data_IF_907884514018
#
_entry.id   IF_907884514018
#
_cell.length_a   1.000
_cell.length_b   1.000
_cell.length_c   1.000
_cell.angle_alpha   90.00
_cell.angle_beta   90.00
_cell.angle_gamma   90.00
#
_symmetry.space_group_name_H-M   'P 1'
#
loop_
_entity.id
_entity.type
_entity.pdbx_description
1 polymer ?
#
# COMPACT_ATOMS: atom_id res chain seq x y z
N UNK A 1 -7.77 -13.29 -10.12
CA UNK A 1 -7.66 -13.40 -8.65
C UNK A 1 -5.90 -13.30 -8.61
N UNK A 2 -5.50 -12.85 -7.33
CA UNK A 2 -4.35 -12.06 -7.09
C UNK A 2 -2.79 -13.07 -7.50
N UNK A 3 -1.60 -12.44 -7.41
CA UNK A 3 -0.84 -13.10 -8.32
C UNK A 3 0.35 -13.29 -6.74
N UNK A 4 -0.41 -12.89 -5.71
CA UNK A 4 0.23 -13.39 -4.23
C UNK A 4 -0.62 -13.10 -3.21
N UNK A 5 -1.44 -14.35 -3.44
CA UNK A 5 -2.80 -14.69 -2.85
C UNK A 5 -2.68 -14.81 -1.12
N UNK A 6 -1.79 -15.57 -0.92
CA UNK A 6 -1.09 -15.61 0.58
C UNK A 6 0.08 -15.16 1.07
N UNK A 7 0.26 -13.75 0.97
CA UNK A 7 1.26 -12.99 1.00
C UNK A 7 2.28 -13.20 2.73
N UNK A 8 1.73 -13.14 3.97
CA UNK A 8 2.08 -13.78 5.09
C UNK A 8 3.43 -15.36 4.45
N UNK A 9 2.85 -15.87 3.68
CA UNK A 9 4.08 -17.41 3.08
C UNK A 9 4.90 -16.86 3.13
N UNK A 10 5.24 -15.89 1.86
CA UNK A 10 5.74 -15.07 1.04
C UNK A 10 6.89 -14.06 2.10
N UNK A 11 6.33 -13.78 3.04
CA UNK A 11 7.08 -12.69 4.10
C UNK A 11 7.27 -13.71 5.34
N UNK A 12 6.28 -14.48 5.47
CA UNK A 12 7.62 -15.37 6.39
C UNK A 12 9.23 -15.67 5.94
N UNK A 13 8.79 -16.40 4.78
CA UNK A 13 10.75 -16.76 4.32
C UNK A 13 11.31 -16.06 3.94
N UNK A 14 10.84 -14.28 3.53
CA UNK A 14 11.54 -13.47 3.53
C UNK A 14 12.13 -12.61 4.75
N UNK A 15 11.14 -13.35 5.96
CA UNK A 15 11.78 -12.82 7.13
C UNK A 15 12.46 -13.86 7.79
N UNK A 16 13.34 -14.95 7.72
CA UNK A 16 13.96 -16.04 7.88
C UNK A 16 15.17 -15.44 7.06
N UNK A 17 15.48 -14.75 5.66
CA UNK A 17 16.68 -14.34 4.77
C UNK A 17 16.79 -12.66 5.41
N UNK A 18 16.71 -12.30 6.05
CA UNK A 18 16.91 -10.83 6.29
C UNK A 18 16.91 -10.53 7.70
N UNK A 19 17.43 -9.96 8.13
CA UNK A 19 17.85 -9.54 9.74
C UNK A 19 17.66 -7.97 9.88
N UNK A 20 17.32 -7.12 9.35
CA UNK A 20 17.46 -5.57 9.48
C UNK A 20 15.98 -4.99 8.65
N UNK A 21 15.72 -5.40 7.40
CA UNK A 21 14.96 -4.49 6.39
C UNK A 21 12.98 -5.06 7.05
N UNK A 22 12.86 -3.94 6.75
CA UNK A 22 10.94 -4.32 7.40
C UNK A 22 10.19 -5.01 6.64
N UNK A 23 9.42 -5.65 7.04
CA UNK A 23 8.21 -6.63 5.95
C UNK A 23 7.42 -5.90 6.65
N UNK A 24 6.50 -5.58 5.31
CA UNK A 24 4.95 -5.31 5.32
C UNK A 24 4.49 -5.85 4.36
N UNK A 25 3.26 -5.88 4.74
CA UNK A 25 1.78 -5.99 3.73
C UNK A 25 1.30 -4.22 2.98
N UNK A 26 1.18 -4.80 1.92
CA UNK A 26 1.01 -3.74 0.82
C UNK A 26 -0.10 -4.36 -0.03
N UNK A 27 -1.61 -4.89 0.70
CA UNK A 27 -1.83 -4.40 1.75
C UNK A 27 -2.84 -5.76 2.21
N UNK A 28 -2.97 -6.20 3.27
CA UNK A 28 -3.95 -6.83 3.78
C UNK A 28 -5.45 -6.76 3.92
N UNK A 29 -6.31 -7.29 2.86
CA UNK A 29 -7.42 -6.67 3.04
C UNK A 29 -8.61 -7.28 3.96
N UNK A 30 -9.38 -6.69 4.85
CA UNK A 30 -9.91 -6.51 5.85
C UNK A 30 -11.58 -7.11 5.83
N UNK A 31 -11.74 -6.62 4.77
CA UNK A 31 -13.30 -7.48 5.04
C UNK A 31 -13.41 -8.64 5.09
N UNK A 32 -14.46 -8.46 6.12
CA UNK A 32 -14.41 -10.46 6.49
C UNK A 32 -14.79 -11.47 6.08
N UNK A 33 -15.17 -11.39 4.48
CA UNK A 33 -14.67 -12.62 3.89
C UNK A 33 -13.70 -12.78 3.14
N UNK A 34 -13.00 -12.00 3.37
CA UNK A 34 -11.81 -12.00 2.10
C UNK A 34 -10.57 -12.79 3.71
N UNK A 35 -10.51 -12.29 4.90
CA UNK A 35 -10.01 -12.47 6.24
C UNK A 35 -11.08 -11.85 6.97
N UNK A 36 -11.42 -13.41 8.16
CA UNK A 36 -11.51 -13.07 9.48
C UNK A 36 -10.85 -12.25 10.01
N UNK A 37 -11.06 -11.27 10.68
CA UNK A 37 -10.66 -9.93 11.71
C UNK A 37 -9.35 -10.78 13.07
N UNK A 38 -9.85 -12.00 13.42
CA UNK A 38 -8.77 -12.52 14.46
C UNK A 38 -7.96 -13.30 13.90
N UNK A 39 -8.01 -14.03 12.06
CA UNK A 39 -7.22 -14.54 11.85
C UNK A 39 -6.45 -12.93 11.52
N UNK A 40 -6.55 -12.15 10.51
CA UNK A 40 -5.73 -11.10 10.73
C UNK A 40 -4.67 -10.76 11.71
N UNK A 41 -5.35 -10.66 13.11
CA UNK A 41 -4.40 -10.14 13.86
C UNK A 41 -3.58 -11.38 14.31
N UNK A 42 -4.32 -12.68 14.52
CA UNK A 42 -2.84 -13.86 14.66
C UNK A 42 -1.50 -14.17 13.72
N UNK A 43 -2.11 -14.02 12.65
CA UNK A 43 -1.08 -14.14 11.18
C UNK A 43 -0.46 -12.95 11.32
N UNK A 44 -0.87 -11.70 11.78
CA UNK A 44 0.12 -10.51 11.29
C UNK A 44 1.28 -10.53 13.27
N UNK A 45 0.65 -11.17 14.19
CA UNK A 45 1.53 -11.32 15.26
C UNK A 45 2.55 -12.26 15.03
N UNK A 46 2.07 -13.42 14.55
CA UNK A 46 3.00 -14.53 14.20
C UNK A 46 4.21 -14.14 13.54
N UNK A 47 3.89 -13.31 12.09
CA UNK A 47 4.45 -12.47 11.03
C UNK A 47 5.81 -11.74 12.10
N UNK A 48 5.06 -11.04 12.66
CA UNK A 48 6.26 -9.65 13.78
C UNK A 48 6.70 -10.63 14.42
N UNK A 49 6.77 -12.02 15.35
CA UNK A 49 7.01 -12.66 16.10
C UNK A 49 8.68 -13.28 14.95
N UNK A 50 8.12 -13.48 14.05
CA UNK A 50 9.26 -14.19 12.94
C UNK A 50 10.25 -13.81 12.63
N UNK A 51 9.45 -12.14 12.37
CA UNK A 51 10.72 -11.11 11.65
C UNK A 51 10.62 -10.67 12.68
N UNK A 52 10.96 -11.00 14.11
CA UNK A 52 11.39 -10.02 15.03
C UNK A 52 11.25 -8.55 15.23
N UNK A 53 10.00 -8.20 15.21
CA UNK A 53 9.68 -7.29 15.44
C UNK A 53 9.71 -6.10 14.37
N UNK A 54 10.02 -6.41 12.88
CA UNK A 54 9.80 -5.91 11.63
C UNK A 54 8.62 -5.60 11.08
N UNK A 55 7.64 -5.99 11.65
CA UNK A 55 6.54 -5.93 10.65
C UNK A 55 5.67 -4.62 10.62
N UNK A 56 5.42 -4.02 9.90
CA UNK A 56 4.35 -2.99 9.26
C UNK A 56 3.22 -3.78 8.84
N UNK A 57 2.05 -3.47 9.36
CA UNK A 57 0.95 -3.88 9.31
C UNK A 57 -0.07 -2.91 8.38
N UNK A 58 0.04 -3.19 6.73
CA UNK A 58 -0.94 -2.48 6.08
C UNK A 58 -2.15 -2.90 5.51
N UNK A 59 -2.85 -2.31 5.28
CA UNK A 59 -4.59 -2.90 5.50
C UNK A 59 -5.35 -2.27 3.74
N UNK A 60 -5.95 -2.54 3.60
CA UNK A 60 -6.93 -1.99 2.86
C UNK A 60 -8.26 -2.69 2.62
N UNK A 61 -9.48 -2.24 1.83
CA UNK A 61 -11.04 -2.33 1.59
C UNK A 61 -10.75 -3.17 0.19
N UNK A 62 -9.95 -4.21 -0.27
CA UNK A 62 -10.38 -4.19 -2.35
C UNK A 62 -10.47 -2.49 -2.83
N UNK A 63 -9.74 -3.04 -4.32
CA UNK A 63 -10.18 -2.14 -5.37
C UNK A 63 -10.59 -3.35 -6.64
N UNK A 64 -10.61 -3.88 -6.42
CA UNK A 64 -11.10 -4.75 -7.55
C UNK A 64 -12.29 -5.84 -7.46
N UNK A 65 -13.02 -5.34 -8.53
CA UNK A 65 -14.80 -5.73 -8.51
C UNK A 65 -14.97 -7.18 -8.58
N UNK A 66 -14.28 -7.84 -9.33
CA UNK A 66 -14.20 -9.21 -9.56
C UNK A 66 -13.80 -9.98 -8.21
N UNK A 67 -12.91 -9.68 -7.62
CA UNK A 67 -12.32 -10.08 -6.41
C UNK A 67 -13.27 -9.95 -5.23
N UNK A 68 -13.95 -9.03 -5.25
CA UNK A 68 -15.34 -9.03 -4.33
C UNK A 68 -16.41 -9.72 -4.33
N UNK A 69 -17.00 -9.79 -5.93
CA UNK A 69 -17.97 -10.61 -6.51
C UNK A 69 -17.28 -11.92 -5.99
N UNK A 70 -15.88 -12.39 -5.98
CA UNK A 70 -15.61 -13.79 -6.03
C UNK A 70 -15.83 -14.17 -4.63
N UNK A 71 -15.70 -13.26 -3.92
CA UNK A 71 -15.54 -13.83 -2.26
C UNK A 71 -16.73 -13.66 -1.33
N UNK A 72 -17.94 -12.91 -2.50
CA UNK A 72 -19.02 -12.70 -2.05
C UNK A 72 -19.35 -11.25 -0.98
N UNK A 73 -18.20 -10.65 -1.34
CA UNK A 73 -18.15 -9.46 -0.35
C UNK A 73 -19.16 -8.14 -0.90
N UNK A 74 -20.37 -7.63 -0.48
CA UNK A 74 -20.79 -6.29 -1.08
C UNK A 74 -19.68 -5.16 -0.84
N UNK A 75 -19.36 -4.97 -1.83
CA UNK A 75 -18.67 -3.30 -1.82
C UNK A 75 -19.31 -2.43 -1.13
N UNK A 76 -20.07 -1.92 -0.76
CA UNK A 76 -21.01 -0.71 0.11
C UNK A 76 -20.25 -1.21 1.88
N UNK A 77 -20.26 -2.32 1.95
CA UNK A 77 -20.14 -3.15 3.56
C UNK A 77 -18.07 -2.45 3.83
N UNK A 78 -17.44 -3.04 2.63
CA UNK A 78 -16.16 -3.18 2.51
C UNK A 78 -15.12 -1.72 3.47
N UNK A 79 -16.08 -0.43 3.61
CA UNK A 79 -15.73 0.56 4.17
C UNK A 79 -16.02 0.51 5.61
N UNK A 80 -17.36 -0.03 6.14
CA UNK A 80 -17.41 -0.40 7.75
C UNK A 80 -16.60 -1.26 7.70
N UNK A 81 -16.33 -2.61 7.33
CA UNK A 81 -15.59 -4.15 7.78
C UNK A 81 -14.39 -3.43 8.22
N UNK A 82 -13.84 -2.72 6.81
CA UNK A 82 -12.33 -2.39 7.26
C UNK A 82 -11.82 -1.83 8.86
N UNK A 83 -13.14 -0.52 9.21
CA UNK A 83 -12.82 0.45 9.78
C UNK A 83 -13.07 -0.32 11.02
N UNK A 84 -14.31 -1.07 11.45
CA UNK A 84 -14.28 -2.31 12.37
C UNK A 84 -13.27 -3.46 12.69
N UNK A 85 -12.71 -3.78 11.63
CA UNK A 85 -11.63 -4.94 11.91
C UNK A 85 -10.70 -3.96 12.29
N UNK A 86 -10.01 -2.84 11.79
CA UNK A 86 -8.99 -2.12 12.32
C UNK A 86 -8.89 -1.79 13.42
N UNK A 87 -9.94 -0.96 14.05
CA UNK A 87 -10.53 -0.64 15.54
C UNK A 87 -10.37 -2.03 16.53
N UNK A 88 -10.86 -3.20 16.08
CA UNK A 88 -10.57 -4.78 16.90
C UNK A 88 -8.86 -5.37 17.11
N UNK A 89 -7.87 -4.70 15.94
CA UNK A 89 -6.91 -5.70 15.87
C UNK A 89 -6.10 -5.54 16.56
N UNK A 90 -5.84 -4.22 17.16
CA UNK A 90 -5.12 -3.33 17.82
C UNK A 90 -5.59 -3.90 19.43
N UNK A 91 -6.82 -4.01 19.86
CA UNK A 91 -7.10 -4.41 20.84
C UNK A 91 -6.71 -6.08 21.29
N UNK A 92 -6.79 -6.74 20.10
CA UNK A 92 -6.73 -8.39 20.23
C UNK A 92 -5.22 -8.42 20.41
N UNK A 93 -4.12 -7.20 19.84
CA UNK A 93 -2.50 -7.42 20.50
C UNK A 93 -2.37 -6.90 21.75
N UNK A 94 -3.10 -6.09 22.00
CA UNK A 94 -2.50 -5.69 23.23
C UNK A 94 -3.58 -5.78 24.74
N UNK A 95 -4.55 -6.47 24.53
CA UNK A 95 -5.41 -6.93 25.44
C UNK A 95 -5.00 -8.05 25.99
N UNK A 96 -5.69 -8.80 27.23
CA UNK A 96 -5.21 -10.05 27.75
C UNK A 96 -6.45 -10.93 27.55
N UNK A 97 -7.47 -9.84 27.51
CA UNK A 97 -9.17 -10.67 27.16
C UNK A 97 -9.34 -9.60 26.15
N UNK A 98 -10.29 -10.28 24.95
CA UNK A 98 -11.03 -9.31 23.75
C UNK A 98 -12.13 -10.27 24.15
N UNK A 99 -13.35 -9.44 23.76
CA UNK A 99 -14.69 -9.16 23.21
C UNK A 99 -15.30 -8.57 22.40
N UNK A 100 -16.34 -8.66 21.89
CA UNK A 100 -16.50 -7.37 20.79
C UNK A 100 -18.26 -8.32 20.30
N UNK A 101 -19.14 -7.02 20.35
CA UNK A 101 -20.57 -7.73 20.44
C UNK A 101 -21.28 -5.95 19.01
N UNK A 102 -21.18 -6.69 17.85
CA UNK A 102 -22.05 -6.06 17.03
C UNK A 102 -22.83 -5.96 15.79
N UNK A 103 -23.51 -5.76 14.96
CA UNK A 103 -23.91 -6.61 13.93
C UNK A 103 -23.51 -7.22 12.96
N UNK A 104 -22.12 -6.67 12.83
CA UNK A 104 -21.11 -7.44 11.77
C UNK A 104 -20.29 -8.57 11.99
N UNK A 105 -20.09 -8.42 13.48
CA UNK A 105 -18.82 -9.21 14.16
C UNK A 105 -19.29 -9.39 15.84
N UNK A 106 -19.27 -10.76 16.30
CA UNK A 106 -19.44 -10.74 17.58
C UNK A 106 -18.57 -12.10 17.93
N UNK A 107 -17.95 -11.55 18.94
CA UNK A 107 -16.68 -12.26 19.46
C UNK A 107 -16.88 -12.36 21.24
N UNK A 108 -17.63 -13.75 21.82
CA UNK A 108 -16.94 -13.81 23.63
C UNK A 108 -16.30 -13.56 24.15
N UNK A 109 -15.77 -13.21 25.47
CA UNK A 109 -14.42 -12.67 26.08
C UNK A 109 -13.25 -13.62 25.91
N UNK A 110 -12.14 -13.78 25.05
CA UNK A 110 -11.21 -14.75 24.83
C UNK A 110 -9.79 -14.36 24.58
N UNK A 111 -8.98 -14.10 24.95
CA UNK A 111 -7.60 -14.48 24.56
C UNK A 111 -7.61 -14.76 22.77
N UNK A 112 -6.80 -13.61 22.47
CA UNK A 112 -6.68 -13.87 21.04
C UNK A 112 -5.08 -14.35 20.99
N UNK A 113 -4.15 -14.97 20.57
CA UNK A 113 -2.53 -15.43 20.48
C UNK A 113 -2.27 -15.63 19.34
N UNK A 114 -0.87 -15.42 18.85
CA UNK A 114 -0.19 -14.93 19.29
C UNK A 114 -0.21 -13.49 19.83
N UNK A 115 0.51 -12.83 20.69
CA UNK A 115 0.73 -11.67 20.83
C UNK A 115 2.02 -11.20 19.76
N UNK A 116 2.17 -9.76 19.15
CA UNK A 116 3.09 -9.44 18.22
C UNK A 116 4.38 -8.72 19.22
N UNK A 117 5.56 -8.89 19.29
CA UNK A 117 6.89 -8.55 19.82
C UNK A 117 6.86 -7.40 19.82
N UNK A 118 6.65 -6.36 18.68
CA UNK A 118 6.40 -4.72 18.96
C UNK A 118 5.43 -4.69 19.86
N UNK A 119 5.39 -3.80 20.47
CA UNK A 119 5.26 -2.91 21.84
C UNK A 119 4.69 -1.44 21.46
N UNK A 120 3.75 -0.76 21.53
CA UNK A 120 2.34 -1.43 21.88
C UNK A 120 1.70 -2.54 20.57
N UNK A 121 2.21 -2.37 19.46
CA UNK A 121 1.64 -3.29 18.42
C UNK A 121 2.56 -2.90 17.14
N UNK A 122 2.52 -3.34 16.33
CA UNK A 122 3.16 -3.02 15.22
C UNK A 122 2.64 -1.69 14.16
N UNK A 123 3.53 -0.74 13.37
CA UNK A 123 2.88 0.31 13.34
C UNK A 123 1.70 -0.21 11.93
N UNK A 124 0.70 0.75 11.64
CA UNK A 124 -0.99 0.04 10.96
C UNK A 124 -0.50 1.32 10.16
N UNK A 125 -0.99 0.59 8.86
CA UNK A 125 -0.93 1.17 7.19
C UNK A 125 -2.43 1.16 6.39
N UNK A 126 -2.98 2.36 5.92
CA UNK A 126 -4.04 2.45 4.72
C UNK A 126 -3.17 2.26 3.44
N UNK A 127 -3.63 1.58 2.47
CA UNK A 127 -3.54 1.89 1.03
C UNK A 127 -4.75 2.97 0.78
N UNK A 128 -4.58 3.53 -0.13
CA UNK A 128 -5.35 4.57 -1.10
C UNK A 128 -4.97 4.92 -2.07
N UNK A 129 -6.19 5.72 -3.13
CA UNK A 129 -5.36 6.76 -3.84
C UNK A 129 -6.48 7.74 -4.08
N UNK A 130 -7.61 7.89 -3.15
CA UNK A 130 -8.58 9.08 -2.95
C UNK A 130 -8.06 9.81 -2.58
N UNK A 131 -8.52 11.07 -2.41
CA UNK A 131 -8.29 12.31 -1.34
C UNK A 131 -9.02 11.83 0.10
N UNK A 132 -9.97 11.47 0.12
CA UNK A 132 -10.65 10.85 1.25
C UNK A 132 -10.23 9.71 1.60
N UNK A 133 -9.47 8.79 1.31
CA UNK A 133 -8.38 7.84 1.79
C UNK A 133 -7.75 8.33 2.43
N UNK A 134 -6.53 9.30 2.49
CA UNK A 134 -5.79 10.19 2.84
C UNK A 134 -6.27 10.87 4.22
N UNK A 135 -7.71 11.39 4.10
CA UNK A 135 -7.98 12.03 5.30
C UNK A 135 -8.09 11.30 6.21
N UNK A 136 -8.74 9.83 5.55
CA UNK A 136 -9.11 8.86 6.53
C UNK A 136 -8.00 8.02 7.29
N UNK A 137 -7.51 7.78 6.59
CA UNK A 137 -6.12 7.16 7.03
C UNK A 137 -5.50 8.61 8.36
N UNK A 138 -5.22 10.22 8.17
CA UNK A 138 -4.81 10.88 9.06
C UNK A 138 -6.05 10.66 10.59
N UNK A 139 -7.60 10.28 9.90
CA UNK A 139 -8.55 10.29 11.12
C UNK A 139 -8.49 9.51 12.50
N UNK A 140 -7.62 8.23 11.28
CA UNK A 140 -7.38 7.05 12.22
C UNK A 140 -5.99 7.21 13.04
N UNK A 141 -5.23 7.77 12.73
CA UNK A 141 -3.49 7.60 13.55
C UNK A 141 -2.75 7.11 12.79
N UNK A 142 -3.05 6.28 11.23
CA UNK A 142 -2.81 5.06 11.18
C UNK A 142 -1.34 6.13 9.53
N UNK A 143 -0.59 5.19 9.17
CA UNK A 143 0.61 5.67 7.77
C UNK A 143 -0.55 5.24 6.64
N UNK A 144 -0.33 6.35 5.74
CA UNK A 144 -0.98 6.26 4.32
C UNK A 144 0.29 5.91 3.47
N UNK A 145 -0.26 4.33 2.76
CA UNK A 145 0.46 4.20 1.72
C UNK A 145 -0.35 4.89 0.00
N UNK A 146 -0.14 6.09 -0.75
CA UNK A 146 -0.76 6.58 -1.72
C UNK A 146 0.19 5.89 -2.72
N UNK A 147 -0.96 4.71 -4.00
CA UNK A 147 -0.97 4.52 -4.94
C UNK A 147 -1.08 5.64 -6.35
N UNK A 148 0.40 5.94 -6.56
CA UNK A 148 0.95 6.99 -7.46
C UNK A 148 0.94 6.70 -9.06
N UNK A 149 0.75 5.49 -9.24
CA UNK A 149 0.37 5.21 -10.79
C UNK A 149 -0.43 6.12 -11.58
N UNK A 150 -1.55 6.37 -11.22
CA UNK A 150 -2.32 6.97 -12.04
C UNK A 150 -2.16 8.09 -12.01
N UNK A 151 -2.47 9.13 -11.18
CA UNK A 151 -2.07 10.40 -11.34
C UNK A 151 -1.24 11.38 -9.97
N UNK A 152 -0.03 11.65 -9.71
CA UNK A 152 0.61 11.76 -8.35
C UNK A 152 0.27 13.47 -8.30
N UNK A 153 0.01 14.31 -9.73
CA UNK A 153 -0.28 15.40 -9.42
C UNK A 153 -1.36 15.70 -8.47
N UNK A 154 -1.16 16.65 -7.24
CA UNK A 154 -1.86 17.18 -6.16
C UNK A 154 -1.72 15.93 -5.04
N UNK A 155 -0.24 15.34 -5.28
CA UNK A 155 0.30 14.77 -4.02
C UNK A 155 0.26 15.86 -3.17
N UNK A 156 0.73 16.83 -2.83
CA UNK A 156 0.83 17.88 -1.61
C UNK A 156 -0.59 18.31 -1.06
N UNK A 157 -1.37 18.67 -2.02
CA UNK A 157 -3.20 18.49 -1.40
C UNK A 157 -3.37 17.45 -0.91
N UNK A 158 -2.57 16.10 -1.18
CA UNK A 158 -2.94 14.83 -0.24
C UNK A 158 -2.69 14.83 0.92
N UNK A 159 -0.66 15.09 0.75
CA UNK A 159 -0.26 15.07 1.96
C UNK A 159 -0.84 16.05 3.13
N UNK A 160 -0.74 17.34 2.53
CA UNK A 160 -1.68 18.30 3.44
C UNK A 160 -3.03 17.77 4.00
N UNK A 161 -3.92 17.43 3.19
CA UNK A 161 -5.30 16.52 3.89
C UNK A 161 -4.76 15.35 4.80
N UNK A 162 -4.13 14.28 4.63
CA UNK A 162 -3.72 13.59 5.46
C UNK A 162 -3.19 14.26 6.87
N UNK A 163 -2.16 15.30 6.81
CA UNK A 163 -1.45 15.73 8.04
C UNK A 163 -2.69 16.90 9.15
N UNK A 164 -3.43 17.28 8.22
CA UNK A 164 -4.98 18.10 8.66
C UNK A 164 -5.48 17.04 9.25
N UNK A 165 -6.18 16.34 8.99
CA UNK A 165 -6.19 15.36 9.50
C UNK A 165 -5.77 14.51 11.05
N UNK A 166 -4.71 13.97 10.72
CA UNK A 166 -3.64 13.82 11.68
C UNK A 166 -3.93 14.42 12.75
N UNK A 167 -3.93 15.65 12.47
CA UNK A 167 -4.20 16.81 13.81
C UNK A 167 -5.51 16.35 14.83
N UNK A 168 -6.38 16.12 14.57
CA UNK A 168 -7.58 15.66 15.20
C UNK A 168 -7.67 14.02 15.20
N UNK A 169 -7.00 13.12 14.84
CA UNK A 169 -7.07 11.77 14.89
C UNK A 169 -7.48 10.86 16.63
N UNK A 170 -8.13 10.18 15.96
CA UNK A 170 -8.67 8.99 17.11
C UNK A 170 -7.85 7.84 16.47
N UNK A 171 -6.93 7.67 17.19
CA UNK A 171 -5.84 6.58 16.94
C UNK A 171 -6.87 5.63 17.16
N UNK A 172 -6.93 4.48 16.49
CA UNK A 172 -7.10 2.51 15.96
C UNK A 172 -5.84 2.00 17.26
N UNK A 173 -5.24 2.46 16.92
CA UNK A 173 -3.79 1.73 17.92
C UNK A 173 -3.45 2.52 19.14
N UNK A 174 -2.34 2.02 19.30
CA UNK A 174 -1.91 2.82 21.15
C UNK A 174 -1.24 3.94 20.36
N UNK A 175 -0.52 4.22 19.39
CA UNK A 175 -0.19 5.11 18.90
C UNK A 175 -0.43 5.95 17.67
N UNK A 176 -0.04 6.82 16.88
CA UNK A 176 -0.10 7.40 16.09
C UNK A 176 1.18 7.03 15.24
N UNK A 177 1.05 6.64 13.52
CA UNK A 177 1.76 6.05 12.81
C UNK A 177 2.04 7.59 11.66
N UNK A 178 2.52 8.38 11.88
CA UNK A 178 2.46 9.67 10.59
C UNK A 178 2.98 9.18 9.58
N UNK A 179 3.28 8.45 9.14
CA UNK A 179 4.31 8.02 7.94
C UNK A 179 3.15 8.52 6.19
N UNK A 180 3.71 9.40 5.56
CA UNK A 180 2.72 9.50 4.17
C UNK A 180 4.04 8.64 3.28
N UNK A 181 3.69 7.10 2.91
CA UNK A 181 4.44 6.83 1.35
C UNK A 181 3.52 6.77 0.23
N UNK A 182 4.50 7.23 -0.66
CA UNK A 182 4.30 6.98 -2.08
C UNK A 182 4.60 5.64 -2.92
N UNK A 183 3.82 4.98 -3.20
CA UNK A 183 4.12 3.86 -4.16
C UNK A 183 4.03 4.00 -6.10
N UNK A 184 5.15 3.84 -6.47
CA UNK A 184 5.21 3.69 -8.01
C UNK A 184 5.84 2.36 -8.27
N UNK A 185 6.42 2.42 -9.55
CA UNK A 185 7.42 1.85 -9.89
C UNK A 185 8.61 2.34 -10.28
N UNK A 186 9.71 1.17 -9.84
CA UNK A 186 11.01 1.76 -10.38
C UNK A 186 11.54 0.48 -11.25
N UNK A 187 12.23 1.55 -12.35
CA UNK A 187 13.73 0.46 -12.95
C UNK A 187 14.76 1.29 -12.91
N UNK A 188 15.86 1.13 -12.60
CA UNK A 188 17.03 2.40 -12.76
C UNK A 188 17.99 1.53 -13.69
N UNK A 189 18.03 2.41 -14.89
CA UNK A 189 19.39 1.47 -16.16
C UNK A 189 20.35 2.37 -15.85
N UNK A 190 21.19 2.03 -16.45
CA UNK A 190 22.60 2.87 -17.03
C UNK A 190 22.46 3.92 -17.63
N UNK A 191 21.52 4.50 -17.73
CA UNK A 191 21.31 5.47 -18.46
C UNK A 191 19.29 5.69 -18.78
N UNK A 192 19.03 6.39 -19.33
CA UNK A 192 17.50 7.03 -19.82
C UNK A 192 16.75 5.83 -20.70
N UNK A 193 17.83 4.80 -21.37
CA UNK A 193 17.76 4.34 -22.75
C UNK A 193 18.00 2.93 -22.67
N UNK A 194 18.93 3.05 -21.62
CA UNK A 194 18.97 1.90 -21.01
C UNK A 194 17.75 0.92 -20.40
N UNK A 195 17.43 2.03 -19.23
CA UNK A 195 15.96 2.01 -18.48
C UNK A 195 15.13 1.37 -19.15
N UNK A 196 14.36 2.55 -20.10
CA UNK A 196 13.88 1.76 -21.48
C UNK A 196 13.32 0.71 -22.31
N UNK A 197 14.55 0.31 -22.86
CA UNK A 197 14.69 -0.84 -23.03
C UNK A 197 14.66 -2.05 -22.42
N UNK A 198 15.32 -2.34 -21.01
CA UNK A 198 14.91 -3.66 -20.16
C UNK A 198 13.97 -3.51 -19.21
N UNK A 199 13.41 -2.13 -18.64
CA UNK A 199 12.13 -1.62 -17.76
C UNK A 199 10.90 -1.30 -18.26
N UNK A 200 11.09 -0.90 -19.51
CA UNK A 200 10.14 0.15 -19.55
C UNK A 200 8.79 -0.39 -20.25
N UNK A 201 8.42 -2.08 -21.12
CA UNK A 201 7.76 -2.18 -21.65
C UNK A 201 6.61 -2.79 -20.52
N UNK A 202 7.72 -3.57 -19.08
CA UNK A 202 6.96 -3.86 -17.75
C UNK A 202 6.21 -2.93 -17.09
N UNK A 203 6.91 -1.96 -16.76
CA UNK A 203 6.87 -0.86 -16.28
C UNK A 203 5.45 -0.32 -16.92
N UNK A 204 5.20 0.09 -18.82
CA UNK A 204 4.47 0.44 -18.97
C UNK A 204 3.36 -0.32 -19.05
N UNK A 205 3.49 -1.88 -19.22
CA UNK A 205 2.04 -2.61 -18.67
C UNK A 205 1.50 -2.17 -17.46
N UNK A 206 2.81 -2.92 -16.80
CA UNK A 206 1.13 -3.00 -14.90
C UNK A 206 1.13 -1.65 -14.90
N UNK A 207 1.47 -0.07 -15.45
CA UNK A 207 0.63 0.75 -14.80
C UNK A 207 -0.77 1.00 -15.39
N UNK A 208 -0.42 0.38 -17.14
CA UNK A 208 -2.16 0.47 -18.23
C UNK A 208 -2.64 -0.68 -17.13
N UNK A 209 -2.37 -1.98 -16.66
CA UNK A 209 -3.33 -2.74 -16.22
C UNK A 209 -3.76 -2.44 -15.11
N UNK A 210 -2.99 -1.48 -14.17
CA UNK A 210 -3.85 -1.10 -12.67
C UNK A 210 -4.99 0.22 -13.11
N UNK A 211 -4.40 0.97 -14.04
CA UNK A 211 -5.69 1.72 -14.49
C UNK A 211 -6.76 1.21 -15.09
N UNK A 212 -6.54 -0.14 -15.89
CA UNK A 212 -7.88 -0.53 -16.25
C UNK A 212 -8.90 -1.50 -15.07
N UNK A 213 -8.18 -2.08 -14.17
CA UNK A 213 -8.42 -2.56 -12.86
C UNK A 213 -9.14 -1.36 -12.07
N UNK A 214 -9.12 -0.05 -12.04
CA UNK A 214 -9.65 1.08 -11.57
C UNK A 214 -10.51 1.08 -12.14
N UNK A 215 -10.53 1.48 -13.95
CA UNK A 215 -11.71 1.66 -14.65
C UNK A 215 -13.23 0.36 -14.73
N UNK A 216 -12.79 -0.68 -14.47
CA UNK A 216 -13.45 -2.09 -14.02
C UNK A 216 -14.16 -1.67 -13.08
N UNK A 217 -13.26 -1.31 -11.93
CA UNK A 217 -14.51 -0.62 -10.39
C UNK A 217 -15.17 0.23 -10.78
N UNK A 218 -15.04 0.95 -11.37
CA UNK A 218 -15.75 2.50 -11.71
C UNK A 218 -16.58 1.47 -12.18
N UNK A 219 -16.53 1.18 -13.39
CA UNK A 219 -18.49 1.15 -14.29
C UNK A 219 -18.88 -0.33 -13.18
N UNK A 220 -18.54 -1.46 -13.17
CA UNK A 220 -18.83 -2.68 -12.24
C UNK A 220 -19.62 -2.32 -10.88
N UNK A 221 -19.21 -1.24 -10.11
CA UNK A 221 -19.28 -1.42 -8.85
C UNK A 221 -20.42 0.16 -8.83
N UNK A 222 -22.09 -0.08 -8.25
CA UNK A 222 -22.48 1.14 -8.35
C UNK A 222 -22.81 1.97 -7.08
N UNK A 223 -21.95 1.59 -5.84
CA UNK A 223 -21.51 1.91 -4.71
C UNK A 223 -20.53 3.01 -4.64
N UNK A 224 -21.34 4.26 -3.65
CA UNK A 224 -20.65 5.58 -3.43
C UNK A 224 -19.75 5.22 -3.16
N UNK A 225 -19.04 4.36 -2.18
CA UNK A 225 -17.69 4.48 -1.74
C UNK A 225 -16.57 4.48 -3.15
N UNK A 226 -17.38 4.13 -4.25
CA UNK A 226 -16.26 3.80 -5.72
C UNK A 226 -16.33 5.33 -6.76
N UNK A 227 -17.60 5.77 -5.89
CA UNK A 227 -17.91 7.08 -7.03
C UNK A 227 -16.93 7.84 -7.95
N UNK A 228 -15.27 8.19 -6.58
CA UNK A 228 -14.93 8.82 -7.74
C UNK A 228 -14.00 7.82 -8.78
N UNK A 229 -13.67 6.51 -8.54
CA UNK A 229 -13.26 5.98 -9.45
C UNK A 229 -14.52 5.89 -11.10
N UNK A 230 -15.16 6.01 -10.96
CA UNK A 230 -16.72 6.16 -12.22
C UNK A 230 -16.11 8.10 -12.24
N UNK A 231 -16.31 8.85 -11.79
CA UNK A 231 -16.31 10.37 -11.62
C UNK A 231 -15.19 10.58 -13.15
N UNK A 232 -13.76 9.94 -12.28
CA UNK A 232 -12.56 9.83 -13.23
C UNK A 232 -12.60 9.47 -14.04
N UNK A 233 -12.77 8.18 -14.53
CA UNK A 233 -13.08 7.83 -15.79
C UNK A 233 -13.69 8.29 -16.53
N UNK A 234 -15.20 8.84 -16.28
CA UNK A 234 -15.96 9.48 -17.27
C UNK A 234 -15.55 10.82 -18.00
N UNK A 235 -14.66 11.30 -16.56
CA UNK A 235 -13.85 12.59 -17.07
C UNK A 235 -12.58 12.40 -17.92
N UNK A 236 -11.95 11.43 -17.88
CA UNK A 236 -10.44 11.40 -18.61
C UNK A 236 -10.66 10.32 -19.64
N UNK A 237 -11.60 9.41 -19.71
CA UNK A 237 -11.95 8.31 -20.51
C UNK A 237 -10.76 7.46 -20.56
N UNK A 238 -10.95 6.30 -20.34
CA UNK A 238 -9.54 5.40 -20.39
C UNK A 238 -8.96 5.14 -21.44
N UNK A 239 -7.83 5.18 -20.83
CA UNK A 239 -6.58 5.24 -22.60
C UNK A 239 -5.49 4.79 -22.12
N UNK A 240 -4.54 4.15 -22.88
CA UNK A 240 -3.38 3.77 -22.38
C UNK A 240 -2.38 4.91 -22.53
N UNK A 241 -1.59 4.72 -21.83
CA UNK A 241 0.01 5.91 -21.59
C UNK A 241 1.41 5.07 -22.28
N UNK A 242 1.95 5.69 -22.84
CA UNK A 242 3.37 5.12 -23.15
C UNK A 242 4.39 5.53 -22.29
N UNK A 243 5.51 5.06 -22.13
CA UNK A 243 6.77 5.12 -21.14
C UNK A 243 6.73 6.73 -20.99
N UNK A 244 6.95 7.48 -22.08
CA UNK A 244 7.24 8.91 -21.85
C UNK A 244 6.25 9.50 -21.00
N UNK A 245 4.76 9.65 -21.01
CA UNK A 245 4.19 10.69 -20.55
C UNK A 245 3.87 9.53 -19.22
N UNK A 246 3.87 8.55 -18.62
CA UNK A 246 4.31 7.59 -17.48
C UNK A 246 5.30 8.31 -16.69
N UNK A 247 6.47 8.47 -17.55
CA UNK A 247 7.97 9.30 -17.03
C UNK A 247 7.72 10.84 -16.48
N UNK A 248 7.65 11.45 -17.38
CA UNK A 248 7.10 12.88 -17.15
C UNK A 248 5.81 13.41 -16.49
N UNK A 249 5.04 12.76 -15.97
CA UNK A 249 3.82 12.41 -14.94
C UNK A 249 4.30 11.59 -13.61
N UNK A 250 5.77 11.09 -13.55
CA UNK A 250 6.44 10.57 -12.63
C UNK A 250 5.75 9.18 -12.01
N UNK A 251 4.48 8.97 -12.67
CA UNK A 251 3.52 7.88 -12.58
C UNK A 251 4.58 6.60 -12.47
N UNK A 252 5.68 6.74 -13.12
CA UNK A 252 6.78 5.57 -12.88
C UNK A 252 8.32 6.24 -12.65
N UNK A 253 8.78 5.69 -12.14
CA UNK A 253 10.36 5.59 -12.15
C UNK A 253 11.44 4.97 -13.25
N UNK A 254 11.43 5.27 -14.20
CA UNK A 254 12.12 4.39 -15.35
C UNK A 254 13.09 5.35 -15.82
N UNK A 255 14.64 4.87 -15.51
CA UNK A 255 15.75 5.79 -15.89
C UNK A 255 16.77 5.61 -15.38
N UNK A 256 18.14 6.83 -15.63
CA UNK A 256 19.24 6.60 -15.45
C UNK A 256 18.98 7.17 -13.97
N UNK A 257 20.21 7.17 -12.90
CA UNK A 257 20.05 7.18 -11.69
C UNK A 257 19.44 8.57 -11.37
N UNK A 258 20.26 9.78 -12.16
CA UNK A 258 19.95 10.94 -12.15
C UNK A 258 18.75 11.60 -12.11
N UNK A 259 18.09 10.88 -13.12
CA UNK A 259 16.21 10.63 -13.05
C UNK A 259 15.60 10.26 -12.01
N UNK A 260 16.28 9.09 -11.28
CA UNK A 260 15.45 8.56 -10.34
C UNK A 260 15.62 9.68 -8.97
N UNK A 261 16.60 9.83 -8.99
CA UNK A 261 17.05 11.32 -7.79
C UNK A 261 16.12 12.34 -8.03
N UNK A 262 15.57 12.56 -9.21
CA UNK A 262 14.98 13.96 -9.33
C UNK A 262 13.58 13.67 -9.47
N UNK A 263 12.84 12.70 -10.23
CA UNK A 263 11.90 11.66 -9.32
C UNK A 263 11.72 11.78 -8.03
N UNK A 264 12.85 11.03 -7.47
CA UNK A 264 12.41 10.70 -5.46
C UNK A 264 11.99 12.30 -5.25
N UNK A 265 13.72 13.10 -5.36
CA UNK A 265 13.31 14.77 -4.49
C UNK A 265 11.97 15.60 -4.93
N UNK A 266 11.11 15.10 -5.94
CA UNK A 266 9.57 15.82 -6.65
C UNK A 266 9.15 15.14 -5.77
N UNK A 267 9.02 14.21 -5.29
CA UNK A 267 7.85 13.43 -4.27
C UNK A 267 8.39 13.46 -3.04
N UNK A 268 9.65 13.87 -2.40
CA UNK A 268 9.58 14.60 -1.23
C UNK A 268 9.29 15.88 -1.31
N UNK A 269 9.47 16.86 -2.33
CA UNK A 269 9.47 18.29 -2.42
C UNK A 269 7.33 18.52 -2.22
N UNK A 270 7.12 17.14 -2.03
CA UNK A 270 5.52 17.15 -2.12
C UNK A 270 5.27 16.88 -0.96
N UNK A 271 6.23 16.36 0.33
CA UNK A 271 5.99 15.78 1.56
C UNK A 271 5.86 14.71 1.32
N UNK A 272 5.85 13.57 0.71
CA UNK A 272 6.12 12.41 0.92
C UNK A 272 7.70 11.87 2.14
N UNK A 273 7.21 11.09 2.91
CA UNK A 273 8.05 10.40 3.73
C UNK A 273 8.88 9.39 3.03
N UNK A 274 8.11 8.44 2.50
CA UNK A 274 8.54 7.32 1.95
C UNK A 274 8.31 6.87 0.84
N UNK A 275 9.01 6.35 0.15
CA UNK A 275 9.06 5.94 -1.41
C UNK A 275 9.16 4.19 -1.22
N UNK A 276 7.67 3.50 -1.52
CA UNK A 276 7.88 2.55 -2.32
C UNK A 276 7.84 2.16 -3.50
N UNK A 277 8.46 0.98 -3.77
CA UNK A 277 8.64 0.42 -5.09
C UNK A 277 7.97 -1.00 -5.70
N UNK A 278 7.55 -0.98 -6.86
CA UNK A 278 7.15 -1.96 -7.75
C UNK A 278 8.55 -2.18 -8.26
N UNK A 279 9.15 -3.28 -8.26
CA UNK A 279 10.36 -3.54 -8.91
C UNK A 279 10.48 -4.78 -9.57
N UNK A 280 9.06 -5.68 -9.84
CA UNK A 280 8.84 -6.77 -10.39
C UNK A 280 7.50 -6.22 -11.03
N UNK A 281 7.66 -5.59 -12.23
CA UNK A 281 6.84 -5.01 -13.24
C UNK A 281 6.54 -6.00 -14.74
N UNK A 282 5.76 -6.78 -14.76
CA UNK A 282 5.14 -7.14 -16.01
C UNK A 282 6.42 -8.68 -16.23
N UNK A 283 7.15 -8.29 -17.94
CA UNK A 283 8.05 -9.27 -17.78
C UNK A 283 9.28 -9.41 -17.54
N UNK A 284 9.28 -8.42 -16.40
CA UNK A 284 11.02 -7.83 -16.33
C UNK A 284 11.81 -8.99 -16.21
N UNK A 285 13.03 -9.27 -16.69
CA UNK A 285 13.84 -10.52 -16.26
C UNK A 285 14.24 -10.06 -14.85
N UNK A 286 14.65 -11.35 -14.42
CA UNK A 286 14.88 -11.41 -12.63
C UNK A 286 16.13 -10.64 -12.46
N UNK A 287 17.72 -10.86 -13.25
CA UNK A 287 18.53 -10.49 -13.51
C UNK A 287 18.55 -8.95 -13.85
N UNK A 288 17.88 -8.55 -14.94
CA UNK A 288 17.74 -7.32 -14.95
C UNK A 288 16.72 -6.38 -13.58
N UNK A 289 16.06 -7.09 -13.06
CA UNK A 289 15.70 -6.35 -11.49
C UNK A 289 16.71 -6.16 -10.77
N UNK A 290 17.55 -7.31 -10.48
CA UNK A 290 18.78 -7.66 -9.56
C UNK A 290 19.69 -6.47 -10.22
N UNK A 291 20.30 -6.04 -11.36
CA UNK A 291 21.00 -5.19 -11.89
C UNK A 291 20.65 -3.40 -11.56
N UNK A 292 19.37 -3.27 -11.61
CA UNK A 292 18.04 -1.91 -11.31
C UNK A 292 18.83 -1.87 -9.81
N UNK A 293 17.82 -3.23 -8.76
CA UNK A 293 18.08 -2.57 -7.23
C UNK A 293 19.98 -2.20 -6.79
N UNK A 294 20.73 -3.48 -7.39
CA UNK A 294 22.05 -2.70 -7.26
C UNK A 294 22.81 -1.55 -7.48
N UNK A 295 22.09 -1.25 -8.74
CA UNK A 295 22.41 0.14 -9.43
C UNK A 295 21.85 1.11 -8.74
N UNK A 296 20.35 1.22 -8.33
CA UNK A 296 19.92 2.13 -6.91
C UNK A 296 20.74 2.12 -6.32
N UNK A 297 20.68 1.52 -5.40
CA UNK A 297 21.27 1.18 -3.99
C UNK A 297 22.73 1.41 -3.99
N UNK A 298 23.35 1.58 -5.16
CA UNK A 298 24.86 2.01 -5.18
C UNK A 298 25.14 3.85 -5.74
N UNK A 299 24.36 4.45 -6.52
CA UNK A 299 24.26 5.45 -7.18
C UNK A 299 23.17 6.54 -7.21
N UNK A 300 22.14 6.30 -6.55
CA UNK A 300 20.43 6.85 -6.35
C UNK A 300 20.54 6.70 -4.76
N UNK A 301 20.62 5.83 -3.82
CA UNK A 301 20.40 5.70 -2.37
C UNK A 301 21.27 6.52 -1.66
N UNK A 302 22.28 6.71 -1.58
CA UNK A 302 23.50 7.82 -1.40
C UNK A 302 23.38 9.24 -1.33
N UNK A 303 22.83 9.26 -2.26
CA UNK A 303 22.40 10.81 -2.57
C UNK A 303 21.59 11.46 -1.45
N UNK A 304 20.50 10.24 -1.09
CA UNK A 304 19.61 10.49 -0.21
C UNK A 304 19.81 10.51 1.37
N UNK A 305 21.29 9.86 1.88
CA UNK A 305 21.69 9.57 2.99
C UNK A 305 21.86 10.79 3.65
N UNK A 306 21.21 10.41 5.23
CA UNK A 306 21.33 11.62 5.95
C UNK A 306 20.50 12.85 5.70
N UNK A 307 19.26 12.65 5.03
CA UNK A 307 18.10 13.43 4.82
C UNK A 307 17.59 12.54 5.67
N UNK A 308 16.13 13.33 6.45
CA UNK A 308 15.16 12.59 7.29
C UNK A 308 14.05 12.95 6.62
#
# INVERSE_FOLDING_TARGET
FSVASAPEVWLAAVAQHTSTIRIGHGVRLLPFHYNHPIRAAEMAATLDIMSRGRLDFGTGRSASALELEGFGIDPSLTRAQWDEALRMIPKMWTQDEFSWDSPTFKMPPRNVLPKPVQKPHPPIWMSGTQPESAVLAGERGIGFMHFSLSDPFGMDAKVRSYRDALARAEPVGEFIHEQFAAFTILFCGRDDADAAARGGAGATWYANLVELVYASLGTLSADESYAWYRERIAREAYRERDLGELVERRSVIVGGPRRCIESIEWYESQGVDMMLFLVQAGNIRPDDIVDSLRRFGREVVPHFAGRR
#
